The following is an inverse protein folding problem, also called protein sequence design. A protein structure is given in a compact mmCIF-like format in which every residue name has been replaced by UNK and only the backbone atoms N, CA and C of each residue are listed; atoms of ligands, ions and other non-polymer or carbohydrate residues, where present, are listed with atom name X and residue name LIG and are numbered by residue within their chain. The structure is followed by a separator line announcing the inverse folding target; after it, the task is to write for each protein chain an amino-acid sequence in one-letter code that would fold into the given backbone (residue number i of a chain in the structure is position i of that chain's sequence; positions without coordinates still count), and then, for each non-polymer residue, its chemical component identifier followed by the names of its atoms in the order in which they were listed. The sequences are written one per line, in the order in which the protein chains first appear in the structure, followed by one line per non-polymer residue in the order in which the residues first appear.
data_IF_650956937113
#
_entry.id   IF_650956937113
#
_cell.length_a   1.000
_cell.length_b   1.000
_cell.length_c   1.000
_cell.angle_alpha   90.00
_cell.angle_beta   90.00
_cell.angle_gamma   90.00
#
_symmetry.space_group_name_H-M   'P 1'
#
loop_
_entity.id
_entity.type
_entity.pdbx_description
1 polymer ?
#
# COMPACT_ATOMS: atom_id res chain seq x y z
N UNK A 1 -21.09 -17.61 -33.47
CA UNK A 1 -21.35 -15.87 -32.90
C UNK A 1 -22.43 -15.17 -34.08
N UNK A 2 -23.46 -15.01 -33.17
CA UNK A 2 -24.61 -14.03 -34.44
C UNK A 2 -24.20 -12.38 -34.23
N UNK A 3 -24.22 -11.97 -35.05
CA UNK A 3 -24.21 -10.27 -34.26
C UNK A 3 -24.96 -9.77 -33.25
N UNK A 4 -26.11 -10.46 -33.31
CA UNK A 4 -26.87 -10.31 -32.08
C UNK A 4 -26.19 -10.59 -30.50
N UNK A 5 -25.63 -12.07 -30.67
CA UNK A 5 -24.94 -12.51 -29.75
C UNK A 5 -23.89 -11.59 -28.90
N UNK A 6 -22.96 -11.27 -30.25
CA UNK A 6 -22.08 -10.09 -29.83
C UNK A 6 -22.48 -8.57 -28.99
N UNK A 7 -23.22 -8.05 -29.96
CA UNK A 7 -24.14 -6.53 -29.43
C UNK A 7 -24.69 -7.14 -27.72
N UNK A 8 -25.58 -8.73 -27.76
CA UNK A 8 -25.70 -8.60 -25.93
C UNK A 8 -24.81 -9.07 -25.29
N UNK A 9 -23.44 -8.94 -25.76
CA UNK A 9 -22.31 -9.46 -25.01
C UNK A 9 -21.74 -8.00 -24.81
N UNK A 10 -22.04 -7.50 -25.75
CA UNK A 10 -21.19 -5.81 -25.01
C UNK A 10 -22.15 -5.25 -24.32
N UNK A 11 -23.15 -5.46 -24.50
CA UNK A 11 -24.57 -4.89 -23.82
C UNK A 11 -23.97 -5.15 -22.37
N UNK A 12 -24.08 -6.34 -22.05
CA UNK A 12 -23.59 -7.19 -20.73
C UNK A 12 -22.05 -6.61 -20.26
N UNK A 13 -21.42 -6.43 -21.25
CA UNK A 13 -20.09 -5.42 -20.83
C UNK A 13 -19.97 -4.25 -20.19
N UNK A 14 -21.11 -3.50 -20.91
CA UNK A 14 -20.87 -2.30 -20.98
C UNK A 14 -22.01 -1.88 -19.18
N UNK A 15 -22.71 -2.56 -18.85
CA UNK A 15 -23.46 -3.01 -17.87
C UNK A 15 -22.79 -3.42 -16.78
N UNK A 16 -21.58 -4.39 -16.84
CA UNK A 16 -20.75 -4.80 -15.64
C UNK A 16 -19.85 -3.37 -15.35
N UNK A 17 -19.50 -2.60 -16.34
CA UNK A 17 -18.53 -1.57 -16.50
C UNK A 17 -19.06 -0.51 -15.60
N UNK A 18 -20.55 0.10 -15.71
CA UNK A 18 -21.25 0.69 -15.03
C UNK A 18 -21.47 0.50 -13.71
N UNK A 19 -21.91 -0.78 -13.18
CA UNK A 19 -22.03 -1.56 -11.92
C UNK A 19 -20.94 -1.51 -11.38
N UNK A 20 -19.64 -1.50 -12.00
CA UNK A 20 -18.34 -1.52 -11.04
C UNK A 20 -17.67 -0.15 -10.95
N UNK A 21 -18.19 1.32 -11.44
CA UNK A 21 -18.28 2.10 -11.31
C UNK A 21 -17.04 2.91 -12.03
N UNK A 22 -16.62 2.25 -13.13
CA UNK A 22 -15.41 2.81 -14.06
C UNK A 22 -15.60 3.08 -15.12
N UNK A 23 -14.75 4.44 -15.81
CA UNK A 23 -15.16 4.71 -17.06
C UNK A 23 -14.97 3.73 -18.40
N UNK A 24 -15.89 4.11 -19.13
CA UNK A 24 -15.11 3.20 -20.71
C UNK A 24 -13.95 2.96 -20.84
N UNK A 25 -12.85 4.13 -20.53
CA UNK A 25 -11.51 3.82 -21.08
C UNK A 25 -10.98 3.24 -19.92
N UNK A 26 -11.12 2.45 -18.61
CA UNK A 26 -11.07 2.23 -17.30
C UNK A 26 -11.31 0.60 -18.04
N UNK A 27 -12.03 0.39 -18.09
CA UNK A 27 -12.96 -0.88 -18.88
C UNK A 27 -12.51 -1.79 -19.98
N UNK A 28 -12.06 -0.67 -20.68
CA UNK A 28 -11.17 -1.07 -22.23
C UNK A 28 -9.89 -1.55 -21.98
N UNK A 29 -9.93 -1.13 -21.14
CA UNK A 29 -7.95 -0.96 -20.25
C UNK A 29 -8.30 -3.17 -19.92
N UNK A 30 -9.34 -2.59 -18.87
CA UNK A 30 -9.85 -3.72 -17.95
C UNK A 30 -9.66 -5.07 -18.79
N UNK A 31 -10.99 -5.09 -19.66
CA UNK A 31 -11.32 -6.28 -20.67
C UNK A 31 -9.81 -6.86 -21.09
N UNK A 32 -9.19 -5.53 -22.15
CA UNK A 32 -7.61 -6.15 -22.81
C UNK A 32 -6.76 -7.38 -21.40
N UNK A 33 -7.27 -6.65 -20.61
CA UNK A 33 -6.31 -7.50 -19.41
C UNK A 33 -6.59 -8.67 -19.07
N UNK A 34 -8.16 -8.93 -18.83
CA UNK A 34 -8.81 -10.00 -18.68
C UNK A 34 -8.91 -11.14 -19.28
N UNK A 35 -9.01 -10.45 -21.16
CA UNK A 35 -8.99 -11.29 -22.02
C UNK A 35 -7.57 -11.61 -22.36
N UNK A 36 -6.58 -11.46 -22.21
CA UNK A 36 -4.87 -11.51 -22.22
C UNK A 36 -4.40 -12.24 -21.87
N UNK A 37 -5.15 -12.53 -21.01
CA UNK A 37 -4.07 -13.55 -19.82
C UNK A 37 -4.82 -14.31 -19.01
N UNK A 38 -4.30 -15.69 -19.07
CA UNK A 38 -5.00 -16.83 -17.69
C UNK A 38 -4.04 -16.48 -16.84
N UNK A 39 -3.92 -15.14 -16.21
CA UNK A 39 -3.11 -15.49 -15.00
C UNK A 39 -3.43 -14.50 -13.84
N UNK A 40 -4.92 -13.97 -14.17
CA UNK A 40 -5.24 -12.75 -13.19
C UNK A 40 -4.54 -11.62 -13.05
N UNK A 41 -4.93 -10.35 -12.33
CA UNK A 41 -4.74 -9.39 -12.70
C UNK A 41 -2.27 -8.96 -12.77
N UNK A 42 -2.43 -9.31 -13.95
CA UNK A 42 -0.85 -9.28 -14.17
C UNK A 42 -0.42 -7.84 -14.60
N UNK A 43 -1.35 -6.91 -15.08
CA UNK A 43 -1.17 -5.53 -15.16
C UNK A 43 -2.01 -4.44 -14.79
N UNK A 44 -2.00 -4.21 -12.87
CA UNK A 44 -3.16 -3.69 -12.67
C UNK A 44 -2.95 -2.01 -12.60
N UNK A 45 -1.75 -1.74 -13.49
CA UNK A 45 -1.47 -0.52 -12.86
C UNK A 45 -2.22 0.93 -13.61
N UNK A 46 -2.31 1.72 -12.42
CA UNK A 46 -3.39 2.79 -12.56
C UNK A 46 -4.72 2.52 -12.35
N UNK A 47 -5.27 1.06 -12.01
CA UNK A 47 -6.41 1.03 -12.30
C UNK A 47 -7.49 1.50 -11.55
N UNK A 48 -6.95 1.46 -10.27
CA UNK A 48 -8.42 3.06 -9.20
C UNK A 48 -7.66 4.39 -9.18
N UNK A 49 -6.79 4.87 -9.58
CA UNK A 49 -5.89 5.79 -10.11
C UNK A 49 -6.75 6.98 -10.47
N UNK A 50 -6.96 8.23 -9.92
CA UNK A 50 -7.57 9.38 -9.45
C UNK A 50 -9.03 9.64 -8.67
N UNK A 51 -8.93 11.07 -8.59
CA UNK A 51 -10.05 11.41 -7.49
C UNK A 51 -11.77 10.57 -7.53
N UNK A 52 -11.87 10.35 -8.90
CA UNK A 52 -13.17 9.70 -8.95
C UNK A 52 -13.58 8.42 -8.31
N UNK A 53 -12.50 8.01 -8.07
CA UNK A 53 -12.41 7.03 -7.19
C UNK A 53 -12.56 7.53 -5.53
N UNK A 54 -13.98 7.38 -4.98
CA UNK A 54 -14.60 7.55 -3.65
C UNK A 54 -15.44 6.72 -3.12
N UNK A 55 -15.84 7.06 -2.02
CA UNK A 55 -16.50 6.30 -1.33
C UNK A 55 -17.77 5.69 -2.07
N UNK A 56 -18.21 6.49 -2.98
CA UNK A 56 -19.76 6.18 -3.41
C UNK A 56 -19.30 5.93 -4.87
N UNK A 57 -18.28 5.41 -5.59
CA UNK A 57 -17.71 5.29 -6.84
C UNK A 57 -17.08 4.00 -6.96
N UNK A 58 -15.76 4.04 -5.81
CA UNK A 58 -15.37 2.55 -5.25
C UNK A 58 -16.38 1.14 -5.50
N UNK A 59 -16.52 0.70 -6.31
CA UNK A 59 -17.33 -0.48 -6.30
C UNK A 59 -17.47 -1.88 -6.98
N UNK A 60 -15.47 -1.98 -6.92
CA UNK A 60 -15.51 -2.98 -7.73
C UNK A 60 -16.11 -4.59 -7.17
N UNK A 61 -16.78 -5.49 -8.10
CA UNK A 61 -17.55 -6.70 -8.30
C UNK A 61 -16.09 -7.63 -8.66
N UNK A 62 -15.10 -7.97 -8.26
CA UNK A 62 -13.91 -9.03 -7.87
C UNK A 62 -12.91 -8.32 -7.54
N UNK A 63 -12.52 -9.31 -7.52
CA UNK A 63 -11.19 -9.38 -6.27
C UNK A 63 -9.71 -8.58 -6.74
N UNK A 64 -9.24 -8.09 -5.79
CA UNK A 64 -7.95 -6.63 -5.97
C UNK A 64 -6.68 -8.08 -5.67
N UNK A 65 -6.26 -8.90 -6.88
CA UNK A 65 -5.02 -9.39 -6.21
C UNK A 65 -4.49 -9.53 -7.11
N UNK A 66 -2.99 -8.40 -7.24
CA UNK A 66 -2.29 -8.30 -8.47
C UNK A 66 -1.56 -9.24 -8.61
N UNK A 67 -0.58 -9.92 -9.97
CA UNK A 67 0.32 -10.52 -9.60
C UNK A 67 1.04 -9.58 -10.23
N UNK A 68 1.47 -8.87 -11.39
CA UNK A 68 2.89 -8.44 -11.62
C UNK A 68 2.98 -6.73 -11.23
N UNK A 69 2.21 -6.23 -12.48
CA UNK A 69 2.88 -4.75 -11.77
C UNK A 69 1.29 -3.72 -11.97
N UNK A 70 1.55 -3.11 -10.66
CA UNK A 70 0.44 -2.80 -9.70
C UNK A 70 0.66 -1.31 -9.86
N UNK A 71 1.79 -0.47 -10.44
CA UNK A 71 2.42 0.64 -9.90
C UNK A 71 0.89 1.66 -9.91
N UNK A 72 0.66 2.92 -8.89
CA UNK A 72 -0.02 3.48 -9.30
C UNK A 72 -1.54 3.02 -9.25
N UNK A 73 -1.37 2.18 -8.60
CA UNK A 73 -2.72 1.15 -8.15
C UNK A 73 -4.05 2.36 -7.73
N UNK A 74 -3.91 2.32 -6.71
CA UNK A 74 -4.81 3.70 -5.88
C UNK A 74 -3.97 5.32 -6.06
N UNK A 75 -3.57 5.47 -6.75
CA UNK A 75 -2.70 7.13 -6.96
C UNK A 75 -3.74 8.07 -7.00
N UNK A 76 -3.66 9.17 -6.23
CA UNK A 76 -4.69 9.38 -5.97
C UNK A 76 -6.12 9.83 -5.91
N UNK A 77 -6.33 8.23 -5.24
CA UNK A 77 -7.73 7.30 -4.64
C UNK A 77 -8.15 7.93 -3.49
N UNK A 78 -9.19 7.96 -3.61
CA UNK A 78 -10.17 9.22 -2.41
C UNK A 78 -11.03 8.28 -1.85
N UNK A 79 -10.89 6.76 -1.16
CA UNK A 79 -11.53 6.36 -0.76
C UNK A 79 -10.83 6.12 0.86
N UNK A 80 -12.53 6.67 1.70
CA UNK A 80 -11.96 7.34 3.13
C UNK A 80 -11.45 5.74 3.84
N UNK A 81 -11.62 5.14 4.13
CA UNK A 81 -11.32 3.46 4.62
C UNK A 81 -11.10 2.54 3.38
N UNK A 82 -10.28 2.45 3.03
CA UNK A 82 -10.58 0.99 1.87
C UNK A 82 -10.44 -0.27 2.56
N UNK A 83 -9.64 -0.35 4.04
CA UNK A 83 -10.09 -1.86 4.29
C UNK A 83 -11.32 -2.00 4.94
N UNK A 84 -12.30 -1.12 5.20
CA UNK A 84 -13.93 -1.69 5.55
C UNK A 84 -14.86 -1.31 4.39
N UNK A 85 -13.97 -0.54 3.34
CA UNK A 85 -14.87 -0.58 2.03
C UNK A 85 -15.15 -2.12 1.24
N UNK A 86 -13.31 -2.27 1.10
CA UNK A 86 -13.23 -3.74 0.72
C UNK A 86 -14.12 -4.92 1.51
N UNK A 87 -14.02 -4.98 2.80
CA UNK A 87 -14.69 -5.85 3.82
C UNK A 87 -16.12 -5.38 3.85
N UNK A 88 -16.68 -4.58 3.37
CA UNK A 88 -18.11 -4.13 3.04
C UNK A 88 -18.35 -5.05 1.49
N UNK A 89 -18.03 -5.03 0.52
CA UNK A 89 -18.24 -5.34 -0.63
C UNK A 89 -17.98 -6.84 -1.13
N UNK A 90 -17.32 -7.48 0.32
CA UNK A 90 -17.37 -9.30 0.29
C UNK A 90 -15.70 -9.58 -0.59
N UNK A 91 -15.18 -8.78 -1.22
CA UNK A 91 -14.24 -9.11 -2.27
C UNK A 91 -12.66 -9.17 -1.37
N UNK A 92 -11.56 -9.67 -2.07
CA UNK A 92 -10.95 -10.07 -1.44
C UNK A 92 -9.55 -9.11 -2.03
N UNK A 93 -8.98 -8.57 -1.22
CA UNK A 93 -7.59 -7.63 -1.39
C UNK A 93 -6.51 -8.38 -1.03
N UNK A 94 -5.59 -9.04 -2.44
CA UNK A 94 -4.31 -9.76 -1.70
C UNK A 94 -3.17 -9.37 -2.71
N UNK A 95 -2.01 -8.66 -2.17
CA UNK A 95 -0.78 -7.80 -2.80
C UNK A 95 0.08 -8.98 -2.82
N UNK A 96 0.07 -10.06 -2.26
CA UNK A 96 1.03 -10.92 -2.15
C UNK A 96 2.34 -11.79 -3.57
N UNK A 97 1.32 -11.70 -4.49
CA UNK A 97 1.81 -12.05 -5.79
C UNK A 97 2.08 -10.49 -6.97
N UNK A 98 1.87 -9.82 -6.07
CA UNK A 98 3.15 -8.32 -6.69
C UNK A 98 4.36 -8.39 -7.11
N UNK A 99 4.85 -8.02 -8.37
CA UNK A 99 6.01 -7.90 -8.52
C UNK A 99 6.46 -6.73 -8.35
N UNK A 100 5.41 -5.28 -8.64
CA UNK A 100 6.09 -4.16 -8.88
C UNK A 100 4.64 -3.46 -8.35
N UNK A 101 5.22 -3.19 -6.98
CA UNK A 101 4.46 -1.66 -6.41
C UNK A 101 4.58 -0.70 -6.59
N UNK A 102 5.69 -0.03 -7.12
CA UNK A 102 6.11 1.67 -7.23
C UNK A 102 4.94 2.54 -7.48
N UNK A 103 4.83 3.29 -6.34
CA UNK A 103 3.92 4.79 -6.48
C UNK A 103 2.34 4.10 -6.25
N UNK A 104 2.65 2.72 -5.49
CA UNK A 104 0.52 2.08 -5.15
C UNK A 104 0.18 2.87 -4.91
N UNK A 105 0.09 3.52 -3.77
CA UNK A 105 -0.57 4.50 -2.59
C UNK A 105 -0.12 5.75 -2.69
N UNK A 106 0.71 6.20 -3.65
CA UNK A 106 1.16 7.61 -3.81
C UNK A 106 0.31 8.72 -4.00
N UNK A 107 0.40 9.96 -3.27
CA UNK A 107 -0.99 11.02 -2.98
C UNK A 107 -1.91 10.37 -2.41
N UNK A 108 -1.96 8.99 -1.95
CA UNK A 108 -4.01 8.68 -1.74
C UNK A 108 -4.40 9.74 -0.62
N UNK A 109 -5.60 9.64 -0.78
CA UNK A 109 -5.97 10.86 0.09
C UNK A 109 -7.19 10.30 0.63
N UNK A 110 -7.30 8.91 0.87
CA UNK A 110 -8.15 8.23 2.05
C UNK A 110 -7.50 7.93 3.33
N UNK A 111 -8.32 7.71 4.56
CA UNK A 111 -7.49 7.65 5.91
C UNK A 111 -6.81 6.15 6.54
N UNK A 112 -7.47 5.27 5.48
CA UNK A 112 -7.63 4.10 6.32
C UNK A 112 -7.02 2.79 4.86
N UNK A 113 -5.97 1.95 4.63
CA UNK A 113 -5.68 1.14 4.16
C UNK A 113 -5.42 -0.25 4.11
N UNK A 114 -6.21 -1.36 3.58
CA UNK A 114 -5.87 -2.73 4.33
C UNK A 114 -4.45 -3.25 4.73
N UNK A 115 -4.35 -4.36 4.52
CA UNK A 115 -3.27 -5.14 5.23
C UNK A 115 -2.49 -5.38 3.25
N UNK A 116 -1.30 -4.95 3.25
CA UNK A 116 -0.05 -4.98 2.15
C UNK A 116 0.58 -5.55 2.11
N UNK A 117 1.02 -7.16 1.54
CA UNK A 117 2.30 -7.90 1.37
C UNK A 117 3.21 -7.37 0.46
N UNK A 118 3.81 -7.36 0.68
CA UNK A 118 5.00 -7.03 -0.19
C UNK A 118 5.91 -8.02 -0.45
N UNK A 119 5.81 -9.33 0.29
CA UNK A 119 7.32 -9.96 0.08
C UNK A 119 7.34 -10.74 -1.25
N UNK A 120 6.80 -10.84 -2.23
CA UNK A 120 7.11 -11.00 -3.78
C UNK A 120 7.64 -9.83 -4.19
N UNK A 121 7.26 -8.66 -3.78
CA UNK A 121 7.89 -7.58 -4.86
C UNK A 121 9.44 -6.98 -5.16
N UNK A 122 9.37 -6.92 -6.60
CA UNK A 122 11.06 -7.03 -6.85
C UNK A 122 11.28 -5.55 -6.97
N UNK A 123 10.34 -4.63 -7.73
CA UNK A 123 10.69 -3.48 -8.12
C UNK A 123 10.02 -2.64 -7.13
N UNK A 124 10.62 -1.68 -6.05
CA UNK A 124 10.08 -0.82 -5.51
C UNK A 124 10.44 0.78 -5.88
N UNK A 125 9.58 1.88 -6.21
CA UNK A 125 10.37 2.82 -6.39
C UNK A 125 9.59 3.49 -5.12
N UNK A 126 10.64 4.53 -4.40
CA UNK A 126 10.94 5.20 -3.23
C UNK A 126 9.45 5.52 -2.73
N UNK A 127 8.30 5.88 -3.35
CA UNK A 127 7.56 6.58 -3.07
C UNK A 127 5.88 6.05 -2.53
N UNK A 128 6.17 4.23 -2.54
CA UNK A 128 4.59 3.46 -2.47
C UNK A 128 3.58 3.90 -1.29
N UNK A 129 3.90 4.86 -0.66
CA UNK A 129 2.96 5.55 0.42
C UNK A 129 3.22 7.12 -0.02
N UNK A 130 4.46 7.23 -0.43
CA UNK A 130 4.43 9.16 -0.36
C UNK A 130 3.53 9.72 -1.06
N UNK A 131 3.30 11.03 0.05
CA UNK A 131 2.60 12.06 -0.17
C UNK A 131 1.15 11.94 -0.11
N UNK A 132 0.81 10.85 0.61
CA UNK A 132 -0.52 10.31 1.21
C UNK A 132 -0.77 11.41 2.42
N UNK A 133 -0.80 12.34 2.81
CA UNK A 133 -0.69 13.14 4.13
C UNK A 133 -2.11 13.06 4.48
N UNK A 134 -3.04 12.75 4.48
CA UNK A 134 -4.48 12.09 4.95
C UNK A 134 -4.44 10.89 5.21
N UNK A 135 -3.62 10.31 5.08
CA UNK A 135 -3.48 8.83 5.58
C UNK A 135 -2.77 8.59 7.07
N UNK A 136 -4.14 8.04 7.70
CA UNK A 136 -3.74 8.03 9.17
C UNK A 136 -3.33 6.47 9.60
N UNK A 137 -3.27 5.45 9.14
CA UNK A 137 -3.97 3.98 9.38
C UNK A 137 -3.30 3.09 8.57
N UNK A 138 -2.18 1.88 8.48
CA UNK A 138 -2.28 0.77 7.73
C UNK A 138 -2.44 -0.26 8.23
N UNK A 139 -3.40 -0.95 8.42
CA UNK A 139 -3.57 -1.64 8.91
C UNK A 139 -2.42 -3.18 8.90
N UNK A 140 -1.83 -3.30 8.29
CA UNK A 140 -0.76 -3.82 8.41
C UNK A 140 0.16 -3.96 7.18
N UNK A 141 1.80 -4.21 7.33
CA UNK A 141 2.37 -4.11 6.08
C UNK A 141 3.52 -5.53 6.48
N UNK A 142 3.06 -6.33 5.88
CA UNK A 142 3.87 -7.43 5.21
C UNK A 142 5.52 -6.94 4.55
N UNK A 143 6.35 -6.71 4.88
CA UNK A 143 7.79 -6.66 4.52
C UNK A 143 8.72 -7.96 4.59
N UNK A 144 8.99 -7.74 3.54
CA UNK A 144 10.26 -9.05 3.11
C UNK A 144 11.46 -8.53 2.69
N UNK A 145 12.66 -8.58 3.22
CA UNK A 145 14.09 -8.09 2.80
C UNK A 145 14.84 -8.79 1.93
N UNK A 146 14.67 -8.55 0.45
CA UNK A 146 15.54 -9.60 -0.52
C UNK A 146 16.02 -8.24 -1.80
N UNK A 147 17.30 -8.53 -1.25
CA UNK A 147 17.95 -7.64 -2.37
C UNK A 147 18.26 -5.73 -2.51
N UNK A 148 18.09 -4.73 -2.99
CA UNK A 148 19.28 -3.64 -2.71
C UNK A 148 18.41 -2.68 -2.39
N UNK A 149 17.25 -2.99 -2.46
CA UNK A 149 15.64 -1.94 -2.47
C UNK A 149 16.03 -0.83 -0.89
N UNK A 150 15.64 0.21 -1.26
CA UNK A 150 15.50 0.98 -0.16
C UNK A 150 14.08 1.21 0.34
N UNK A 151 13.73 1.82 1.62
CA UNK A 151 12.44 2.17 2.43
C UNK A 151 12.13 3.47 2.69
N UNK A 152 13.69 4.08 1.85
CA UNK A 152 13.42 5.46 2.83
C UNK A 152 12.80 6.97 2.34
N UNK A 153 11.81 6.72 0.57
CA UNK A 153 11.01 7.81 0.97
C UNK A 153 9.56 6.60 0.32
N UNK A 154 9.67 5.77 1.55
CA UNK A 154 8.19 5.39 1.46
C UNK A 154 7.40 6.23 1.92
N UNK A 155 7.49 6.50 3.13
CA UNK A 155 6.61 7.83 4.15
C UNK A 155 6.53 8.77 3.59
N UNK A 156 7.30 9.59 3.04
CA UNK A 156 7.46 10.94 2.52
C UNK A 156 6.06 11.65 2.71
N UNK A 157 5.90 12.99 3.47
CA UNK A 157 4.93 13.51 3.67
C UNK A 157 4.02 12.86 4.23
N UNK A 158 3.67 11.44 4.47
CA UNK A 158 2.81 10.73 5.14
C UNK A 158 2.04 11.75 6.64
N UNK A 159 2.12 12.53 7.09
CA UNK A 159 2.41 13.68 7.93
C UNK A 159 0.75 13.47 9.16
N UNK A 160 0.05 12.36 8.76
CA UNK A 160 -0.70 12.07 9.64
C UNK A 160 -0.88 10.81 10.05
N UNK A 161 -0.01 9.71 9.04
CA UNK A 161 0.33 8.48 9.52
C UNK A 161 0.77 8.35 11.21
N UNK A 162 -0.25 7.88 11.87
CA UNK A 162 0.06 7.32 13.18
C UNK A 162 -0.05 5.79 13.72
N UNK A 163 -0.62 5.24 12.82
CA UNK A 163 -1.09 3.51 13.15
C UNK A 163 -0.53 2.81 11.75
N UNK A 164 0.36 2.44 11.97
CA UNK A 164 0.67 1.08 11.32
C UNK A 164 1.35 -0.19 12.09
N UNK A 165 1.04 -1.73 11.49
CA UNK A 165 1.42 -2.72 11.97
C UNK A 165 2.71 -3.21 11.14
N UNK A 166 3.91 -3.72 11.67
CA UNK A 166 4.70 -3.88 10.91
C UNK A 166 4.61 -5.94 10.94
N UNK A 167 4.94 -6.97 9.90
CA UNK A 167 4.92 -8.17 10.01
C UNK A 167 5.97 -8.11 9.04
N UNK A 168 6.89 -9.72 9.32
CA UNK A 168 7.85 -10.00 8.59
C UNK A 168 9.52 -9.29 8.83
N UNK A 169 10.22 -8.69 8.07
CA UNK A 169 11.48 -8.15 8.43
C UNK A 169 12.04 -6.86 7.72
N UNK A 170 12.59 -6.27 8.71
CA UNK A 170 12.95 -4.76 7.97
C UNK A 170 14.65 -4.85 8.12
N UNK A 171 14.87 -5.14 6.63
CA UNK A 171 16.75 -5.26 6.64
C UNK A 171 17.14 -3.91 5.94
N UNK A 172 16.49 -3.06 5.91
CA UNK A 172 16.92 -1.78 4.56
C UNK A 172 16.65 -0.42 5.68
N UNK A 173 17.24 0.35 5.15
CA UNK A 173 17.15 1.93 6.04
C UNK A 173 15.80 1.99 5.67
N UNK A 174 15.14 2.76 6.80
CA UNK A 174 13.58 3.28 6.75
C UNK A 174 13.33 4.67 7.29
N UNK A 175 12.32 5.65 6.95
CA UNK A 175 12.73 6.91 7.04
C UNK A 175 10.43 7.42 7.87
N UNK A 176 10.39 6.82 9.03
CA UNK A 176 8.97 7.65 9.31
C UNK A 176 9.35 9.42 10.03
N UNK A 177 9.97 9.86 9.76
CA UNK A 177 10.27 11.13 10.02
C UNK A 177 9.26 12.03 9.95
N UNK A 178 8.24 12.21 9.28
CA UNK A 178 7.22 12.81 8.62
C UNK A 178 6.03 12.19 9.31
N UNK A 179 5.97 10.93 10.05
CA UNK A 179 5.26 10.55 10.40
C UNK A 179 4.51 10.00 12.20
N UNK A 180 3.73 10.82 13.07
CA UNK A 180 3.62 11.27 14.06
C UNK A 180 3.11 9.26 14.66
N UNK A 181 4.01 8.49 15.03
CA UNK A 181 3.00 7.09 14.77
C UNK A 181 3.47 7.29 16.45
N UNK A 182 2.44 6.80 16.31
CA UNK A 182 1.85 6.06 17.98
C UNK A 182 2.81 4.95 18.51
N UNK A 183 2.99 4.81 19.96
CA UNK A 183 4.18 3.83 20.64
C UNK A 183 4.16 1.96 20.16
N UNK A 184 2.54 1.87 20.05
CA UNK A 184 2.59 0.79 19.60
C UNK A 184 3.35 0.34 17.87
N UNK A 185 2.72 1.28 17.16
CA UNK A 185 3.71 1.28 15.69
C UNK A 185 5.02 1.62 16.04
N UNK A 186 5.53 2.64 16.94
CA UNK A 186 6.85 2.45 16.41
C UNK A 186 7.38 1.13 17.25
N UNK A 187 7.21 0.80 18.26
CA UNK A 187 7.24 -0.66 19.15
C UNK A 187 7.09 -1.97 17.99
N UNK A 188 6.21 -1.75 16.92
CA UNK A 188 6.12 -3.10 15.58
C UNK A 188 7.28 -2.56 14.98
N UNK A 189 7.50 -1.25 14.13
CA UNK A 189 8.29 -0.84 13.44
C UNK A 189 9.64 -1.62 14.09
N UNK A 190 10.24 -1.35 15.50
CA UNK A 190 11.37 -1.68 15.89
C UNK A 190 11.75 -3.20 16.29
N UNK A 191 10.18 -4.05 16.56
CA UNK A 191 10.39 -5.29 16.80
C UNK A 191 11.04 -5.92 15.68
N UNK A 192 10.88 -5.54 14.45
CA UNK A 192 10.63 -5.98 12.92
C UNK A 192 12.07 -5.71 12.13
N UNK A 193 12.70 -5.07 13.17
CA UNK A 193 14.18 -4.56 12.60
C UNK A 193 15.33 -5.50 12.34
N UNK A 194 16.02 -6.20 11.01
CA UNK A 194 16.51 -6.88 11.45
C UNK A 194 17.91 -7.32 12.15
N UNK A 195 17.85 -8.52 13.03
CA UNK A 195 19.14 -9.09 13.94
C UNK A 195 20.13 -8.94 13.20
N UNK A 196 20.34 -9.57 11.59
CA UNK A 196 21.42 -9.65 10.95
C UNK A 196 21.81 -8.64 10.26
N UNK A 197 21.00 -7.40 9.57
CA UNK A 197 21.90 -6.41 8.95
C UNK A 197 22.32 -5.57 9.56
N UNK A 198 23.59 -5.05 9.38
CA UNK A 198 24.23 -3.82 9.91
C UNK A 198 24.30 -2.41 9.17
N UNK A 199 24.58 -1.41 9.97
CA UNK A 199 24.89 -0.30 9.39
C UNK A 199 23.48 0.47 8.99
N UNK A 200 22.22 -0.16 9.36
CA UNK A 200 21.43 0.29 8.75
C UNK A 200 21.04 1.59 9.37
N UNK A 201 19.48 2.67 8.89
CA UNK A 201 18.94 3.51 9.97
C UNK A 201 17.66 3.11 9.79
N UNK A 202 17.01 3.27 11.24
CA UNK A 202 15.53 3.75 11.23
C UNK A 202 15.72 5.24 11.68
N UNK A 203 14.63 6.15 10.86
CA UNK A 203 14.47 7.77 11.39
C UNK A 203 12.67 7.54 11.44
N UNK A 204 12.98 8.34 12.88
CA UNK A 204 11.37 8.56 13.48
C UNK A 204 11.04 9.58 13.94
N UNK A 205 10.05 10.21 13.82
CA UNK A 205 9.69 11.62 14.49
C UNK A 205 10.27 12.02 15.52
N UNK A 206 10.55 12.98 15.93
CA UNK A 206 11.58 13.48 17.35
C UNK A 206 10.25 13.97 17.79
N UNK A 207 9.52 14.32 17.54
CA UNK A 207 8.36 14.92 18.47
C UNK A 207 7.37 13.72 18.68
N UNK A 208 6.99 12.68 17.69
CA UNK A 208 6.80 11.33 17.90
C UNK A 208 6.66 11.00 19.16
N UNK A 209 7.92 10.28 19.06
CA UNK A 209 8.86 9.74 19.64
C UNK A 209 9.01 9.93 21.71
N UNK A 210 8.46 11.91 21.56
CA UNK A 210 9.11 12.01 22.60
C UNK A 210 7.83 12.31 23.14
N UNK A 211 6.72 12.36 22.49
CA UNK A 211 5.39 11.97 23.11
C UNK A 211 4.72 10.96 23.67
N UNK A 212 5.44 10.02 23.64
CA UNK A 212 5.27 8.46 23.88
C UNK A 212 6.35 7.78 25.09
N UNK A 213 7.67 8.08 24.47
CA UNK A 213 8.70 7.40 25.76
C UNK A 213 9.57 8.08 26.36
N UNK A 214 10.25 7.91 27.47
CA UNK A 214 11.09 8.34 28.55
C UNK A 214 11.88 8.00 27.70
N UNK A 215 13.24 8.64 28.41
CA UNK A 215 14.54 8.75 28.18
C UNK A 215 14.86 7.18 28.34
N UNK A 216 14.46 6.60 29.35
CA UNK A 216 15.11 5.54 29.91
C UNK A 216 14.68 4.09 29.01
N UNK A 217 12.86 4.51 28.61
CA UNK A 217 12.24 3.63 27.76
C UNK A 217 12.64 3.31 26.45
N UNK A 218 13.21 4.56 26.44
CA UNK A 218 13.79 4.60 24.53
C UNK A 218 15.31 3.37 23.92
N UNK A 219 15.95 4.50 25.47
CA UNK A 219 17.52 3.44 25.73
C UNK A 219 17.23 2.00 25.60
N UNK A 220 16.46 1.74 26.45
CA UNK A 220 16.24 0.24 26.31
C UNK A 220 15.86 -0.34 25.43
N UNK A 221 14.72 0.25 24.70
CA UNK A 221 13.84 -0.45 23.66
C UNK A 221 15.06 -0.20 22.45
N UNK A 222 16.01 0.85 22.12
CA UNK A 222 17.06 1.07 20.79
C UNK A 222 18.07 -0.06 20.97
N UNK A 223 18.62 -0.27 22.84
CA UNK A 223 19.18 -1.43 22.51
C UNK A 223 19.10 -2.91 22.14
N UNK A 224 17.77 -3.20 22.34
CA UNK A 224 17.29 -4.28 21.54
C UNK A 224 18.05 -5.07 20.45
N UNK A 225 18.64 -3.92 19.46
CA UNK A 225 18.86 -4.01 18.23
C UNK A 225 20.06 -2.69 17.83
N UNK A 226 20.99 -3.37 18.43
CA UNK A 226 22.11 -2.67 18.16
C UNK A 226 23.07 -2.45 17.00
N UNK A 227 22.39 -3.76 15.97
CA UNK A 227 23.15 -3.16 14.32
C UNK A 227 22.44 -1.86 13.60
N UNK A 228 21.43 -1.09 14.55
CA UNK A 228 20.96 -0.15 13.67
C UNK A 228 21.27 1.22 14.28
N UNK A 229 21.16 2.40 13.61
CA UNK A 229 21.22 3.34 13.98
C UNK A 229 19.79 4.23 13.77
N UNK A 230 19.12 4.64 15.54
CA UNK A 230 18.35 5.44 15.20
C UNK A 230 18.59 6.94 15.29
N UNK A 231 17.98 7.76 13.96
CA UNK A 231 17.48 8.76 14.18
C UNK A 231 16.45 9.73 14.54
N UNK A 232 16.23 10.91 15.05
CA UNK A 232 15.37 11.53 15.42
C UNK A 232 15.00 12.65 14.23
N UNK A 233 14.12 12.96 13.39
CA UNK A 233 14.25 14.04 12.80
C UNK A 233 13.06 15.22 13.20
#
# INVERSE_FOLDING_TARGET
MSIADKLNTIAENEQKVFEAGKTKQEYDWWNTYQNGNSGGMAYAIALFAGHHWNNATFKPKFDICPTNYAQYMFFYNNVIDLDATIQSLGIKFDTSKAKNMSSFFQNYLGKVIPEIDTTNCQTWDSLMFGYASALTTIKKLIVKTNGTQSFTNWFVDCSKLANIVIDGVIGRNIDFSACPLTKDSILSVVEHLSDTEANRTVTFKKTAKESVFTTDEWATLIATKPNWTFSLA
#
